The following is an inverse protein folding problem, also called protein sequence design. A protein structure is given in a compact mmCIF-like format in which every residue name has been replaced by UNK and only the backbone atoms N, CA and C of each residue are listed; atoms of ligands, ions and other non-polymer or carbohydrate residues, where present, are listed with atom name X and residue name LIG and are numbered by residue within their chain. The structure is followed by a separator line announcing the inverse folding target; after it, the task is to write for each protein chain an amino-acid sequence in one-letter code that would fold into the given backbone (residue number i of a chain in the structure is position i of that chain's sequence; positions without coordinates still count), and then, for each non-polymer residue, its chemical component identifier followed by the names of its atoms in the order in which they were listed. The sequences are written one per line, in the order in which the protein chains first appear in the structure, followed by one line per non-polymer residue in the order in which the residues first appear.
data_IF_951030859127
#
_entry.id   IF_951030859127
#
_cell.length_a   1.000
_cell.length_b   1.000
_cell.length_c   1.000
_cell.angle_alpha   90.00
_cell.angle_beta   90.00
_cell.angle_gamma   90.00
#
_symmetry.space_group_name_H-M   'P 1'
#
loop_
_entity.id
_entity.type
_entity.pdbx_description
1 polymer ?
#
# COMPACT_ATOMS: atom_id res chain seq x y z
N UNK A 1 -7.15 12.51 0.24
CA UNK A 1 -5.71 12.58 0.74
C UNK A 1 -5.41 11.52 1.68
N UNK A 2 -4.44 10.70 1.09
CA UNK A 2 -3.75 9.74 1.95
C UNK A 2 -3.04 9.98 2.88
N UNK A 3 -3.10 9.71 4.25
CA UNK A 3 -2.53 10.10 5.18
C UNK A 3 -1.08 9.13 5.47
N UNK A 4 -1.41 7.93 5.37
CA UNK A 4 -0.04 6.66 5.74
C UNK A 4 -0.38 5.63 5.42
N UNK A 5 0.41 4.72 4.85
CA UNK A 5 0.38 3.33 4.51
C UNK A 5 0.75 2.18 5.85
N UNK A 6 -0.43 1.87 6.30
CA UNK A 6 -0.53 0.93 7.18
C UNK A 6 0.32 -0.57 7.34
N UNK A 7 -0.44 -1.11 6.20
CA UNK A 7 0.25 -2.32 5.58
C UNK A 7 0.26 -2.72 4.59
N UNK A 8 0.78 -3.25 3.64
CA UNK A 8 1.18 -4.33 2.16
C UNK A 8 1.08 -5.54 2.48
N UNK A 9 0.51 -6.16 1.62
CA UNK A 9 0.48 -7.60 1.26
C UNK A 9 -0.37 -7.71 -0.09
N UNK A 10 0.72 -9.49 -0.35
CA UNK A 10 0.55 -9.62 -2.14
C UNK A 10 -0.94 -10.47 -1.94
N UNK A 11 -1.46 -9.98 -2.55
CA UNK A 11 -2.95 -11.00 -3.57
C UNK A 11 -2.13 -11.99 -4.15
N UNK A 12 -1.99 -13.09 -3.63
CA UNK A 12 -1.77 -14.34 -5.09
C UNK A 12 -2.76 -15.04 -5.13
N UNK A 13 -4.45 -14.43 -4.78
CA UNK A 13 -5.82 -14.89 -5.36
C UNK A 13 -5.83 -14.88 -7.14
N UNK A 14 -5.07 -13.62 -7.46
CA UNK A 14 -5.21 -13.48 -8.54
C UNK A 14 -4.53 -13.93 -9.58
N UNK A 15 -4.39 -14.14 -10.77
CA UNK A 15 -3.02 -15.00 -11.85
C UNK A 15 -2.09 -13.96 -11.86
N UNK A 16 -1.83 -12.89 -11.65
CA UNK A 16 -1.10 -11.35 -11.64
C UNK A 16 -0.48 -11.15 -10.23
N UNK A 17 -0.76 -11.67 -9.56
CA UNK A 17 0.08 -11.54 -8.00
C UNK A 17 0.20 -10.46 -7.58
N UNK A 18 -1.07 -9.15 -7.48
CA UNK A 18 -1.09 -7.83 -7.04
C UNK A 18 -0.43 -7.41 -5.95
N UNK A 19 0.10 -6.57 -5.80
CA UNK A 19 0.13 -6.09 -4.33
C UNK A 19 -0.60 -4.90 -4.27
N UNK A 20 -1.11 -5.23 -2.91
CA UNK A 20 -2.23 -4.50 -2.17
C UNK A 20 -1.60 -3.97 -1.21
N UNK A 21 -1.83 -2.04 -0.76
CA UNK A 21 -1.46 -1.25 0.11
C UNK A 21 -2.34 -1.20 1.06
N UNK A 22 -2.09 -1.32 2.36
CA UNK A 22 -3.60 -0.83 3.56
C UNK A 22 -3.15 0.87 3.66
N UNK A 23 -4.09 1.58 2.83
CA UNK A 23 -4.05 3.20 3.16
C UNK A 23 -4.92 3.41 4.01
N UNK A 24 -4.85 5.00 4.59
CA UNK A 24 -5.46 5.25 5.70
C UNK A 24 -5.65 6.80 5.08
N UNK A 25 -7.08 7.41 5.14
CA UNK A 25 -7.69 8.49 4.69
C UNK A 25 -7.51 9.31 5.73
N UNK A 26 -7.12 10.51 5.27
CA UNK A 26 -7.03 11.67 6.59
C UNK A 26 -8.38 12.55 7.10
N UNK A 27 -9.23 12.61 5.74
CA UNK A 27 -10.78 12.90 6.17
C UNK A 27 -11.83 11.60 6.81
N UNK A 28 -11.41 10.63 6.57
CA UNK A 28 -12.51 9.46 7.16
C UNK A 28 -12.02 9.53 8.42
N UNK A 29 -11.47 10.06 9.12
CA UNK A 29 -11.47 9.93 10.47
C UNK A 29 -12.50 9.62 11.61
N UNK A 30 -12.75 8.02 12.14
CA UNK A 30 -13.57 7.35 12.62
C UNK A 30 -14.80 6.94 11.80
N UNK A 31 -14.74 6.38 10.95
CA UNK A 31 -15.33 5.99 10.02
C UNK A 31 -15.44 4.75 9.91
N UNK A 32 -15.43 3.39 9.41
CA UNK A 32 -15.00 2.10 8.68
C UNK A 32 -14.51 2.18 7.20
N UNK A 33 -14.87 3.44 6.58
CA UNK A 33 -14.17 4.07 5.59
C UNK A 33 -12.36 4.80 6.08
N UNK A 34 -12.51 4.55 7.04
CA UNK A 34 -10.96 5.37 7.26
C UNK A 34 -9.53 4.57 6.53
N UNK A 35 -9.78 3.55 6.24
CA UNK A 35 -8.63 2.60 5.69
C UNK A 35 -9.51 1.83 4.66
N UNK A 36 -8.66 1.80 3.58
CA UNK A 36 -8.99 1.11 2.07
C UNK A 36 -7.81 0.02 1.73
N UNK A 37 -7.75 -0.90 1.31
CA UNK A 37 -6.90 -1.96 0.28
C UNK A 37 -6.86 -1.41 -0.93
N UNK A 38 -5.88 -0.75 -1.83
CA UNK A 38 -5.60 0.27 -2.98
C UNK A 38 -4.44 -0.25 -3.43
N UNK A 39 -4.57 -1.04 -4.85
CA UNK A 39 -3.18 -1.35 -5.57
C UNK A 39 -2.18 -0.70 -5.64
N UNK A 40 -0.53 -1.25 -5.57
CA UNK A 40 0.53 -0.40 -6.13
C UNK A 40 0.60 0.73 -6.86
N UNK A 41 -0.22 0.49 -8.14
CA UNK A 41 -0.45 0.82 -9.15
C UNK A 41 -1.37 2.19 -9.05
N UNK A 42 -2.56 1.80 -8.08
CA UNK A 42 -3.51 3.33 -7.67
C UNK A 42 -2.28 4.22 -7.13
N UNK A 43 -1.73 3.66 -6.12
CA UNK A 43 -0.59 4.29 -4.91
C UNK A 43 0.93 4.83 -5.77
N UNK A 44 1.27 4.85 -7.38
CA UNK A 44 2.19 5.79 -7.63
C UNK A 44 2.22 6.93 -7.37
N UNK A 45 1.30 7.54 -7.43
CA UNK A 45 1.01 8.73 -7.04
C UNK A 45 1.34 9.42 -5.49
N UNK A 46 1.75 8.11 -5.12
CA UNK A 46 1.94 8.04 -3.35
C UNK A 46 3.05 7.42 -3.41
N UNK A 47 3.90 7.70 -4.06
CA UNK A 47 4.88 6.73 -3.86
C UNK A 47 6.42 7.15 -3.04
N UNK A 48 6.14 8.62 -2.10
CA UNK A 48 6.62 8.66 -1.17
C UNK A 48 6.34 8.51 0.11
N UNK A 49 5.04 7.75 0.38
CA UNK A 49 4.40 7.39 1.54
C UNK A 49 5.01 5.75 1.73
N UNK A 50 4.90 5.13 0.33
CA UNK A 50 5.62 3.94 -0.30
C UNK A 50 6.92 3.56 0.24
N UNK A 51 7.99 4.87 0.21
CA UNK A 51 9.19 4.66 0.89
C UNK A 51 9.31 5.31 1.84
N UNK A 52 8.50 5.44 2.38
CA UNK A 52 8.82 6.31 3.87
C UNK A 52 8.83 4.47 4.59
N UNK A 53 7.25 4.19 3.95
CA UNK A 53 6.94 2.53 4.65
C UNK A 53 7.87 1.57 4.61
N UNK A 54 8.48 1.44 3.27
CA UNK A 54 9.57 0.36 3.03
C UNK A 54 10.89 0.84 3.79
N UNK A 55 11.38 1.82 3.88
CA UNK A 55 12.17 2.62 5.01
C UNK A 55 12.01 2.29 6.33
N UNK A 56 10.65 2.38 6.99
CA UNK A 56 10.54 1.34 8.04
C UNK A 56 10.57 -0.08 8.56
N UNK A 57 9.98 -0.81 7.21
CA UNK A 57 9.41 -2.31 7.11
C UNK A 57 10.28 -2.65 5.55
N UNK A 58 11.82 -2.53 5.65
CA UNK A 58 11.96 -3.40 4.16
C UNK A 58 11.74 -4.83 4.01
N UNK A 59 11.35 -5.55 5.54
CA UNK A 59 10.66 -7.17 4.92
C UNK A 59 9.53 -7.34 4.07
N UNK A 60 8.40 -6.37 4.06
CA UNK A 60 7.37 -6.00 4.25
C UNK A 60 7.93 -6.29 1.78
N UNK A 61 6.47 -6.94 1.46
CA UNK A 61 6.60 -6.86 -0.06
C UNK A 61 6.25 -5.29 -0.70
N UNK A 62 7.53 -4.83 -2.02
CA UNK A 62 7.21 -3.99 -2.02
C UNK A 62 7.05 -3.82 -3.67
N UNK A 63 6.53 -3.24 -4.55
CA UNK A 63 6.10 -2.90 -6.08
C UNK A 63 7.55 -3.02 -6.95
N UNK A 64 8.75 -2.48 -6.22
CA UNK A 64 10.26 -2.22 -6.76
C UNK A 64 10.79 -3.92 -6.42
N UNK A 65 10.41 -4.61 -5.45
CA UNK A 65 10.84 -6.30 -5.61
C UNK A 65 10.04 -7.64 -6.50
N UNK A 66 10.28 -6.83 -7.59
CA UNK A 66 10.14 -7.98 -9.04
C UNK A 66 11.69 -8.30 -9.61
N UNK A 67 11.82 -9.77 -8.87
CA UNK A 67 12.68 -10.56 -9.74
C UNK A 67 12.36 -10.16 -11.14
N UNK A 68 13.16 -9.60 -12.16
CA UNK A 68 13.53 -9.84 -13.74
C UNK A 68 13.57 -11.55 -13.89
#
# INVERSE_FOLDING_TARGET
EITEILDSKIDHQHWNCQLLYLVKWAGYKGTNEETSWLLATELDHASKLILDFHSTCPEKPGPYHLPF
#
